data_IF_748823634137
#
_entry.id   IF_748823634137
#
_cell.length_a   1.000
_cell.length_b   1.000
_cell.length_c   1.000
_cell.angle_alpha   90.00
_cell.angle_beta   90.00
_cell.angle_gamma   90.00
#
_symmetry.space_group_name_H-M   'P 1'
#
loop_
_entity.id
_entity.type
_entity.pdbx_description
1 polymer ?
#
# COMPACT_ATOMS: atom_id res chain seq x y z
N UNK A 1 -17.14 -36.13 -13.35
CA UNK A 1 -15.61 -35.37 -13.37
C UNK A 1 -16.02 -34.44 -12.71
N UNK A 2 -15.18 -34.52 -10.86
CA UNK A 2 -15.63 -33.15 -9.91
C UNK A 2 -14.35 -31.91 -9.66
N UNK A 3 -14.86 -31.01 -10.05
CA UNK A 3 -14.21 -29.98 -10.01
C UNK A 3 -14.04 -29.32 -8.66
N UNK A 4 -12.73 -29.40 -8.33
CA UNK A 4 -11.77 -29.50 -7.23
C UNK A 4 -11.87 -27.66 -7.34
N UNK A 5 -12.75 -26.89 -5.69
CA UNK A 5 -12.55 -25.40 -5.74
C UNK A 5 -11.21 -25.53 -5.12
N UNK A 6 -10.21 -24.25 -5.47
CA UNK A 6 -9.26 -23.71 -4.66
C UNK A 6 -9.94 -22.52 -4.00
N UNK A 7 -10.07 -23.06 -2.86
CA UNK A 7 -9.87 -21.78 -2.02
C UNK A 7 -8.26 -21.10 -1.37
N UNK A 8 -8.23 -20.31 -1.67
CA UNK A 8 -6.63 -19.04 -1.69
C UNK A 8 -6.97 -18.94 -0.63
N UNK A 9 -6.51 -19.30 0.23
CA UNK A 9 -6.20 -18.87 1.71
C UNK A 9 -5.59 -17.53 2.16
N UNK A 10 -5.91 -16.30 1.37
CA UNK A 10 -4.79 -15.18 2.08
C UNK A 10 -4.88 -14.93 3.53
N UNK A 11 -3.77 -16.03 4.24
CA UNK A 11 -3.74 -15.32 5.76
C UNK A 11 -2.63 -14.23 5.83
N UNK A 12 -3.22 -13.46 5.60
CA UNK A 12 -3.35 -12.10 6.56
C UNK A 12 -1.89 -12.29 8.09
N UNK A 13 -0.92 -12.65 7.36
CA UNK A 13 0.04 -13.08 8.69
C UNK A 13 0.37 -10.58 8.51
N UNK A 14 0.00 -9.97 9.83
CA UNK A 14 0.54 -8.97 9.93
C UNK A 14 2.16 -8.82 10.56
N UNK A 15 3.10 -8.78 9.42
CA UNK A 15 4.58 -8.92 10.42
C UNK A 15 4.55 -7.38 10.45
N UNK A 16 4.45 -6.68 11.48
CA UNK A 16 5.63 -5.43 11.80
C UNK A 16 6.39 -5.04 11.27
N UNK A 17 6.50 -4.57 9.91
CA UNK A 17 8.14 -3.67 9.56
C UNK A 17 7.27 -2.67 8.53
N UNK A 18 7.76 -2.00 9.01
CA UNK A 18 6.99 -0.44 8.25
C UNK A 18 6.68 -0.31 7.00
N UNK A 19 7.48 -1.11 5.74
CA UNK A 19 7.13 -1.09 4.75
C UNK A 19 5.75 -1.86 4.40
N UNK A 20 5.76 -2.96 5.06
CA UNK A 20 4.52 -3.54 4.45
C UNK A 20 3.27 -2.97 4.70
N UNK A 21 3.30 -2.03 5.49
CA UNK A 21 1.62 -1.43 5.83
C UNK A 21 1.22 -0.41 4.89
N UNK A 22 2.32 0.06 4.17
CA UNK A 22 1.82 1.22 3.13
C UNK A 22 1.66 0.55 1.52
N UNK A 23 2.16 -0.41 2.03
CA UNK A 23 2.04 -1.43 0.94
C UNK A 23 0.56 -2.35 0.50
N UNK A 24 0.16 -2.89 1.76
CA UNK A 24 -1.47 -3.71 2.30
C UNK A 24 -2.04 -2.83 2.01
N UNK A 25 -2.42 -1.53 2.20
CA UNK A 25 -3.49 -0.94 1.71
C UNK A 25 -3.70 -0.63 0.01
N UNK A 26 -2.88 -0.38 -0.25
CA UNK A 26 -2.31 -0.37 -1.76
C UNK A 26 -1.90 -1.46 -2.71
N UNK A 27 -1.64 -2.87 -1.95
CA UNK A 27 -2.18 -4.13 -2.45
C UNK A 27 -3.29 -4.07 -2.83
N UNK A 28 -4.21 -4.39 -1.86
CA UNK A 28 -5.77 -4.49 -2.42
C UNK A 28 -5.62 -3.63 -3.39
N UNK A 29 -5.30 -2.30 -3.54
CA UNK A 29 -6.09 -1.47 -4.72
C UNK A 29 -4.92 -1.39 -5.99
N UNK A 30 -3.61 -2.42 -6.04
CA UNK A 30 -3.09 -2.88 -7.10
C UNK A 30 -3.48 -4.20 -7.04
N UNK A 31 -3.92 -5.09 -7.10
CA UNK A 31 -4.47 -6.32 -6.98
C UNK A 31 -5.87 -6.16 -7.64
N UNK A 32 -6.60 -4.90 -7.13
CA UNK A 32 -7.66 -4.30 -7.73
C UNK A 32 -7.70 -4.24 -9.41
N UNK A 33 -6.49 -3.40 -9.22
CA UNK A 33 -6.50 -2.43 -10.28
C UNK A 33 -5.65 -3.96 -11.38
N UNK A 34 -4.94 -4.80 -10.94
CA UNK A 34 -4.32 -6.03 -11.97
C UNK A 34 -5.59 -6.89 -12.14
N UNK A 35 -6.58 -7.34 -11.22
CA UNK A 35 -8.28 -7.89 -11.42
C UNK A 35 -9.11 -7.28 -12.27
N UNK A 36 -9.09 -5.96 -12.60
CA UNK A 36 -9.44 -4.61 -13.48
C UNK A 36 -9.01 -4.73 -15.06
N UNK A 37 -7.43 -5.52 -14.89
CA UNK A 37 -7.17 -5.53 -16.04
C UNK A 37 -7.21 -6.77 -16.41
N UNK A 38 -8.06 -7.72 -15.70
CA UNK A 38 -8.29 -9.13 -15.84
C UNK A 38 -9.92 -9.41 -16.28
N UNK A 39 -10.89 -8.32 -16.29
CA UNK A 39 -12.05 -8.39 -16.86
C UNK A 39 -12.63 -9.23 -15.97
N UNK A 40 -12.62 -8.97 -14.44
CA UNK A 40 -13.69 -9.79 -13.64
C UNK A 40 -14.65 -8.75 -13.53
N UNK A 41 -16.02 -9.48 -13.00
CA UNK A 41 -17.12 -8.76 -12.86
C UNK A 41 -17.18 -8.20 -11.06
N UNK A 42 -18.01 -7.09 -11.44
CA UNK A 42 -18.44 -6.29 -9.70
C UNK A 42 -18.69 -7.29 -8.59
N UNK A 43 -19.81 -8.49 -9.00
CA UNK A 43 -19.50 -9.30 -8.47
C UNK A 43 -18.62 -10.59 -7.93
N UNK A 44 -17.74 -10.68 -8.61
CA UNK A 44 -16.50 -11.50 -8.43
C UNK A 44 -15.83 -10.74 -7.45
N UNK A 45 -15.54 -9.46 -7.82
CA UNK A 45 -14.96 -8.33 -6.46
C UNK A 45 -15.75 -8.49 -5.20
N UNK A 46 -16.80 -8.24 -5.26
CA UNK A 46 -17.43 -8.11 -4.16
C UNK A 46 -17.25 -9.60 -3.00
N UNK A 47 -17.41 -10.92 -3.76
CA UNK A 47 -17.02 -12.02 -3.65
C UNK A 47 -16.08 -12.65 -3.02
N UNK A 48 -14.42 -11.85 -3.26
CA UNK A 48 -13.07 -11.56 -3.26
C UNK A 48 -12.65 -11.05 -1.90
N UNK A 49 -13.79 -10.01 -1.44
CA UNK A 49 -13.65 -9.45 -0.65
C UNK A 49 -14.25 -9.53 0.68
N UNK A 50 -15.38 -10.20 0.51
CA UNK A 50 -16.78 -10.46 1.22
C UNK A 50 -16.03 -11.96 2.74
N UNK A 51 -14.79 -11.49 3.20
CA UNK A 51 -14.91 -12.05 4.51
C UNK A 51 -14.49 -11.17 5.08
N UNK A 52 -15.70 -11.33 5.82
CA UNK A 52 -16.56 -9.67 7.11
C UNK A 52 -15.84 -9.09 7.81
N UNK A 53 -15.03 -8.46 7.89
CA UNK A 53 -14.26 -7.68 8.34
C UNK A 53 -14.99 -6.51 8.63
N UNK A 54 -15.74 -5.54 9.49
CA UNK A 54 -16.41 -4.90 9.76
C UNK A 54 -15.52 -3.60 9.23
N UNK A 55 -16.17 -3.27 8.31
CA UNK A 55 -15.42 -1.54 7.66
C UNK A 55 -16.00 -0.82 8.25
N UNK A 56 -14.55 0.38 9.18
CA UNK A 56 -15.04 1.69 9.91
C UNK A 56 -15.91 2.44 9.41
N UNK A 57 -17.02 2.72 10.18
CA UNK A 57 -17.78 4.21 9.73
C UNK A 57 -17.26 5.15 9.99
N UNK A 58 -17.88 6.37 9.29
CA UNK A 58 -17.72 8.04 9.15
C UNK A 58 -17.08 8.08 10.70
N UNK A 59 -17.93 8.04 11.32
CA UNK A 59 -17.76 8.63 12.68
C UNK A 59 -17.05 7.69 13.51
N UNK A 60 -16.77 6.26 13.76
CA UNK A 60 -14.99 5.81 13.97
C UNK A 60 -14.36 5.86 13.59
N UNK A 61 -14.11 6.74 12.40
CA UNK A 61 -12.89 7.23 11.58
C UNK A 61 -12.64 8.62 12.02
N UNK A 62 -13.53 9.38 12.14
CA UNK A 62 -13.91 10.70 12.86
C UNK A 62 -12.65 10.66 14.75
N UNK A 63 -13.56 9.62 14.92
CA UNK A 63 -13.10 9.21 16.68
C UNK A 63 -11.63 8.96 16.53
N UNK A 64 -10.81 8.14 15.66
CA UNK A 64 -9.49 8.02 15.36
C UNK A 64 -9.10 9.16 15.11
N UNK A 65 -9.43 9.93 13.74
CA UNK A 65 -8.53 11.04 13.82
C UNK A 65 -7.94 12.49 15.02
N UNK A 66 -9.90 11.97 15.93
CA UNK A 66 -9.45 13.65 16.81
C UNK A 66 -8.25 12.35 17.93
N UNK A 67 -8.96 11.16 18.54
CA UNK A 67 -7.62 10.90 19.23
C UNK A 67 -6.22 11.04 18.44
N UNK A 68 -5.69 10.69 17.36
CA UNK A 68 -4.24 11.42 16.99
C UNK A 68 -4.33 12.28 16.79
N UNK A 69 -5.30 13.35 16.52
CA UNK A 69 -4.86 15.02 16.66
C UNK A 69 -4.54 15.43 17.83
N UNK A 70 -5.19 14.68 19.31
CA UNK A 70 -5.14 15.18 20.59
C UNK A 70 -3.85 14.32 21.33
N UNK A 71 -3.33 13.07 20.93
CA UNK A 71 -2.13 12.25 21.40
C UNK A 71 -1.26 12.20 20.70
N UNK A 72 -1.42 11.85 19.06
CA UNK A 72 0.16 11.48 18.56
C UNK A 72 0.73 12.83 17.67
N UNK A 73 -0.34 14.14 17.21
CA UNK A 73 -0.33 14.50 15.92
C UNK A 73 1.04 15.89 16.48
N UNK A 74 0.88 16.23 17.64
CA UNK A 74 2.08 16.94 18.76
C UNK A 74 3.41 16.65 18.66
N UNK A 75 3.68 15.60 17.98
CA UNK A 75 5.30 14.89 18.14
C UNK A 75 5.68 14.80 16.76
N UNK A 76 5.01 15.43 15.92
CA UNK A 76 5.23 15.60 14.30
C UNK A 76 5.22 16.87 13.71
N UNK A 77 6.49 17.64 13.09
CA UNK A 77 6.29 18.50 12.68
C UNK A 77 6.12 18.85 10.98
N UNK A 78 6.88 17.62 10.82
CA UNK A 78 7.36 17.42 9.61
C UNK A 78 5.74 16.77 8.56
N UNK A 79 5.23 17.67 7.49
CA UNK A 79 3.87 17.49 6.97
C UNK A 79 3.83 15.72 6.64
N UNK A 80 5.18 15.48 5.85
CA UNK A 80 4.96 13.81 5.70
C UNK A 80 4.56 12.70 6.59
N UNK A 81 5.61 13.19 7.39
CA UNK A 81 5.87 12.21 8.80
C UNK A 81 4.45 12.32 9.57
N UNK A 82 3.60 13.55 9.66
CA UNK A 82 2.55 13.58 10.32
C UNK A 82 1.21 12.44 9.73
N UNK A 83 1.52 12.95 8.20
CA UNK A 83 0.58 12.66 7.40
C UNK A 83 0.83 10.91 7.42
N UNK A 84 1.71 10.18 7.32
CA UNK A 84 2.34 8.80 7.54
C UNK A 84 1.85 8.32 9.10
N UNK A 85 2.14 8.68 9.83
CA UNK A 85 1.45 8.77 11.48
C UNK A 85 -0.09 8.83 11.75
N UNK A 86 -0.47 9.75 11.17
CA UNK A 86 -2.34 9.92 10.58
C UNK A 86 -2.44 8.44 10.59
N UNK A 87 -2.52 7.97 9.13
CA UNK A 87 -2.41 6.62 8.93
C UNK A 87 -2.16 5.67 9.44
N UNK A 88 -1.18 5.46 9.81
CA UNK A 88 -0.59 4.12 10.61
C UNK A 88 -1.28 4.07 11.85
N UNK A 89 -1.86 5.47 12.35
CA UNK A 89 -2.38 5.79 14.07
C UNK A 89 -3.99 4.63 13.39
N UNK A 90 -4.69 5.61 12.46
CA UNK A 90 -5.95 5.18 12.14
C UNK A 90 -5.63 3.38 11.81
N UNK A 91 -5.32 2.77 11.31
CA UNK A 91 -4.80 1.66 10.88
C UNK A 91 -4.82 0.53 12.05
N UNK A 92 -4.06 1.06 13.04
CA UNK A 92 -3.44 0.61 14.34
C UNK A 92 -4.83 0.20 15.30
N UNK A 93 -6.00 1.29 15.00
CA UNK A 93 -6.71 1.93 15.66
C UNK A 93 -8.03 0.54 15.25
N UNK A 94 -8.07 0.48 14.15
CA UNK A 94 -8.95 -0.64 13.61
C UNK A 94 -8.33 -2.01 13.48
N UNK A 95 -7.01 -1.64 14.02
CA UNK A 95 -6.58 -3.49 14.26
C UNK A 95 -6.82 -3.62 15.46
N UNK A 96 -7.25 -2.82 16.14
CA UNK A 96 -7.78 -2.79 18.12
C UNK A 96 -6.00 -3.05 18.58
N UNK A 97 -4.99 -2.64 17.80
CA UNK A 97 -3.49 -2.80 18.57
C UNK A 97 -3.25 -1.68 19.67
N UNK A 98 -2.75 -1.93 20.30
CA UNK A 98 -2.68 -1.28 21.38
C UNK A 98 -1.32 -0.55 20.88
N UNK A 99 -1.49 0.91 20.57
CA UNK A 99 -0.53 2.23 20.02
C UNK A 99 0.21 2.29 21.19
N UNK A 100 1.56 2.03 20.99
CA UNK A 100 3.19 2.42 21.70
C UNK A 100 3.19 4.18 20.61
N UNK A 101 2.96 5.42 21.62
CA UNK A 101 3.64 6.55 20.80
C UNK A 101 5.09 6.38 20.14
N UNK A 102 6.12 5.83 21.17
CA UNK A 102 7.37 6.30 21.01
C UNK A 102 7.78 5.23 19.56
N UNK A 103 7.10 3.95 19.45
CA UNK A 103 7.65 2.92 18.55
C UNK A 103 6.89 3.95 17.04
N UNK A 104 5.49 4.41 17.30
CA UNK A 104 5.11 4.90 15.77
C UNK A 104 5.69 6.34 15.41
N UNK A 105 6.41 6.99 16.39
CA UNK A 105 7.32 7.86 16.06
C UNK A 105 8.63 7.48 15.03
N UNK A 106 9.23 6.41 15.82
CA UNK A 106 10.39 5.76 15.40
C UNK A 106 10.41 5.82 13.67
N UNK A 107 8.98 4.44 13.70
CA UNK A 107 8.49 3.58 12.48
C UNK A 107 8.04 4.92 11.49
N UNK A 108 7.87 5.91 11.59
CA UNK A 108 6.69 6.58 10.74
C UNK A 108 8.25 7.43 10.15
N UNK A 109 9.27 8.17 11.06
CA UNK A 109 10.85 8.70 10.65
C UNK A 109 11.28 7.49 9.90
N UNK A 110 11.90 6.54 10.29
CA UNK A 110 12.26 5.29 9.04
C UNK A 110 11.64 5.46 8.08
N UNK A 111 10.33 5.34 8.34
CA UNK A 111 9.52 5.13 7.25
C UNK A 111 9.68 6.28 5.92
N UNK A 112 9.42 8.03 6.74
CA UNK A 112 9.49 8.97 6.04
C UNK A 112 10.87 8.78 5.09
N UNK A 113 12.42 8.13 5.64
CA UNK A 113 13.78 8.67 5.27
C UNK A 113 13.70 7.64 4.14
N UNK A 114 13.05 6.57 4.54
CA UNK A 114 12.71 5.18 3.09
C UNK A 114 12.42 5.51 2.44
N UNK A 115 11.43 6.50 2.46
CA UNK A 115 10.49 6.94 1.34
C UNK A 115 10.88 7.68 0.25
N UNK A 116 11.92 8.88 0.82
CA UNK A 116 12.81 9.82 0.08
C UNK A 116 13.93 9.33 -0.49
N UNK A 117 14.46 8.19 0.59
CA UNK A 117 16.14 7.29 -0.25
C UNK A 117 15.13 6.28 -1.58
N UNK A 118 14.07 5.85 -1.64
CA UNK A 118 13.44 4.85 -2.41
C UNK A 118 12.93 5.49 -3.68
N UNK A 119 12.44 7.10 -3.47
CA UNK A 119 12.42 7.92 -4.67
C UNK A 119 13.34 8.42 -5.50
N UNK A 120 14.77 8.40 -4.29
CA UNK A 120 15.73 9.01 -4.80
C UNK A 120 16.57 8.37 -5.92
N UNK A 121 16.87 7.05 -4.79
CA UNK A 121 17.17 5.54 -5.80
C UNK A 121 16.96 5.71 -7.28
N UNK A 122 15.46 5.57 -7.32
CA UNK A 122 14.96 5.33 -8.16
C UNK A 122 15.22 6.28 -9.71
N UNK A 123 15.00 7.11 -9.09
CA UNK A 123 15.76 8.81 -10.04
C UNK A 123 17.06 8.24 -10.58
N UNK A 124 17.75 8.58 -9.27
CA UNK A 124 19.65 8.83 -9.74
C UNK A 124 20.25 6.90 -10.55
N UNK A 125 19.68 6.02 -9.97
CA UNK A 125 20.23 4.87 -10.45
C UNK A 125 19.58 4.26 -11.80
N UNK A 126 18.09 4.47 -12.22
CA UNK A 126 17.37 3.68 -12.70
C UNK A 126 16.40 5.13 -14.12
N UNK A 127 16.90 5.92 -14.03
CA UNK A 127 16.36 7.16 -14.64
C UNK A 127 15.02 7.68 -14.59
N UNK A 128 14.41 7.19 -13.10
CA UNK A 128 12.80 6.85 -13.72
C UNK A 128 12.56 7.96 -12.85
N UNK A 129 11.59 8.61 -13.59
CA UNK A 129 10.74 9.93 -13.00
C UNK A 129 9.34 9.99 -13.17
N UNK A 130 8.36 10.55 -12.40
CA UNK A 130 6.73 10.33 -12.50
C UNK A 130 6.71 11.94 -12.78
N UNK A 131 6.01 12.25 -13.75
CA UNK A 131 5.32 13.78 -13.32
C UNK A 131 4.01 13.72 -12.68
N UNK A 132 3.38 15.28 -12.20
CA UNK A 132 2.28 15.14 -12.35
C UNK A 132 1.24 14.80 -12.90
N UNK A 133 1.36 14.79 -14.26
CA UNK A 133 0.03 14.28 -14.80
C UNK A 133 -0.09 12.93 -14.95
N UNK A 134 1.29 12.24 -14.94
CA UNK A 134 1.35 10.83 -14.89
C UNK A 134 0.39 10.19 -13.79
N UNK A 135 0.70 10.53 -12.45
CA UNK A 135 0.10 10.77 -11.62
C UNK A 135 -1.57 10.96 -11.47
N UNK A 136 -1.93 12.04 -12.00
CA UNK A 136 -3.15 12.27 -12.19
C UNK A 136 -3.83 11.42 -12.94
N UNK A 137 -3.48 10.94 -13.80
CA UNK A 137 -3.66 10.07 -15.03
C UNK A 137 -4.01 8.60 -14.51
N UNK A 138 -3.18 8.21 -13.19
CA UNK A 138 -3.06 7.20 -12.92
C UNK A 138 -4.59 7.03 -12.06
N UNK A 139 -4.25 8.20 -11.12
CA UNK A 139 -5.24 8.11 -10.33
C UNK A 139 -6.89 8.06 -10.74
N UNK A 140 -7.12 8.80 -11.80
CA UNK A 140 -8.02 9.48 -12.75
C UNK A 140 -8.98 7.70 -13.25
N UNK A 141 -7.65 7.05 -13.82
CA UNK A 141 -8.01 5.33 -14.11
C UNK A 141 -8.00 4.42 -13.44
N UNK A 142 -8.10 4.82 -11.47
CA UNK A 142 -7.45 3.61 -11.11
C UNK A 142 -8.54 3.78 -9.85
N UNK A 143 -8.50 4.20 -9.07
CA UNK A 143 -9.15 4.68 -7.88
C UNK A 143 -10.39 5.47 -7.79
N UNK A 144 -10.08 6.76 -8.46
CA UNK A 144 -11.51 7.72 -8.80
C UNK A 144 -12.77 6.95 -9.76
N UNK A 145 -12.43 5.94 -10.24
CA UNK A 145 -13.44 4.93 -11.34
C UNK A 145 -13.80 3.88 -10.61
N UNK A 146 -13.05 3.40 -9.44
CA UNK A 146 -13.73 2.06 -8.29
C UNK A 146 -13.92 2.80 -6.76
N UNK A 147 -14.33 3.56 -6.90
CA UNK A 147 -14.43 4.43 -5.19
C UNK A 147 -15.12 3.34 -4.39
N UNK A 148 -14.28 2.85 -3.51
CA UNK A 148 -14.11 2.22 -2.08
C UNK A 148 -14.79 2.54 -1.32
N UNK A 149 -16.07 2.22 0.02
CA UNK A 149 -17.02 2.91 0.96
C UNK A 149 -15.91 3.22 2.01
N UNK A 150 -15.00 2.41 2.19
CA UNK A 150 -14.36 2.74 3.20
C UNK A 150 -13.60 4.11 2.84
N UNK A 151 -12.99 4.64 1.92
CA UNK A 151 -12.06 5.51 1.46
C UNK A 151 -12.95 6.57 1.11
N UNK A 152 -14.64 6.81 1.12
CA UNK A 152 -15.74 7.50 0.87
C UNK A 152 -15.62 7.78 2.62
N UNK A 153 -15.59 7.16 3.30
CA UNK A 153 -16.02 7.04 5.10
C UNK A 153 -14.48 7.94 5.47
N UNK A 154 -13.86 7.86 5.04
CA UNK A 154 -12.48 8.16 5.57
C UNK A 154 -12.34 10.03 5.25
N UNK A 155 -12.79 10.08 3.54
CA UNK A 155 -12.40 10.84 3.38
C UNK A 155 -13.71 12.39 3.57
N UNK A 156 -14.49 11.59 4.09
CA UNK A 156 -15.97 12.37 4.72
C UNK A 156 -15.64 12.45 6.52
N UNK A 157 -15.21 11.82 6.58
CA UNK A 157 -14.10 11.85 8.44
C UNK A 157 -13.02 13.14 8.21
N UNK A 158 -12.42 12.97 7.42
CA UNK A 158 -11.36 14.19 7.24
C UNK A 158 -11.79 15.62 6.42
N UNK A 159 -13.25 15.28 6.23
CA UNK A 159 -14.12 16.68 5.70
C UNK A 159 -13.53 17.27 4.93
N UNK A 160 -13.18 16.24 3.50
CA UNK A 160 -12.76 16.65 2.02
C UNK A 160 -13.51 15.36 1.50
N UNK A 161 -13.79 15.69 0.15
CA UNK A 161 -14.20 14.96 -0.86
C UNK A 161 -13.18 13.65 -1.36
N UNK A 162 -13.43 12.65 -1.78
CA UNK A 162 -12.94 11.62 -2.19
C UNK A 162 -11.82 11.90 -3.28
N UNK A 163 -11.99 12.60 -3.88
CA UNK A 163 -11.19 13.66 -5.38
C UNK A 163 -9.94 13.88 -4.39
N UNK A 164 -10.54 14.90 -3.58
CA UNK A 164 -9.61 15.13 -2.60
C UNK A 164 -8.65 14.64 -1.95
N UNK A 165 -8.95 13.76 -1.28
CA UNK A 165 -8.53 12.39 -0.55
C UNK A 165 -7.42 11.78 -1.83
N UNK A 166 -8.22 11.38 -2.95
CA UNK A 166 -7.03 10.88 -3.45
C UNK A 166 -6.16 11.45 -4.43
N UNK A 167 -5.92 12.55 -5.37
CA UNK A 167 -5.23 13.73 -5.73
C UNK A 167 -4.48 14.69 -4.80
N UNK A 168 -5.03 14.57 -3.66
CA UNK A 168 -4.00 15.62 -2.85
C UNK A 168 -3.26 14.84 -1.59
N UNK A 169 -4.44 14.01 -0.96
CA UNK A 169 -4.25 13.21 0.53
C UNK A 169 -3.36 12.19 0.33
N UNK A 170 -3.35 11.22 -0.58
CA UNK A 170 -3.01 9.99 -0.80
C UNK A 170 -1.88 10.36 -1.64
N UNK A 171 -1.86 11.26 -2.39
CA UNK A 171 -0.91 11.28 -3.85
C UNK A 171 0.12 10.75 -3.89
N UNK A 172 0.71 10.59 -2.34
CA UNK A 172 2.39 10.74 -2.27
C UNK A 172 2.05 9.46 -2.68
N UNK A 173 1.43 7.83 -1.94
CA UNK A 173 1.12 6.73 -2.28
C UNK A 173 1.34 6.38 -3.96
N UNK A 174 0.10 6.96 -4.33
CA UNK A 174 0.00 7.17 -5.65
C UNK A 174 1.53 7.43 -6.62
N UNK A 175 2.18 8.62 -6.13
CA UNK A 175 3.33 9.03 -7.07
C UNK A 175 4.45 7.39 -6.82
N UNK A 176 4.59 6.70 -5.60
CA UNK A 176 5.17 5.37 -5.50
C UNK A 176 4.94 4.40 -6.43
N UNK A 177 3.45 4.45 -6.82
CA UNK A 177 3.07 2.96 -7.84
C UNK A 177 3.37 3.58 -9.13
N UNK A 178 2.96 4.78 -9.80
CA UNK A 178 3.13 4.78 -10.69
C UNK A 178 4.94 4.65 -10.88
N UNK A 179 5.69 5.34 -10.34
CA UNK A 179 7.06 4.95 -10.20
C UNK A 179 7.42 3.38 -10.15
N UNK A 180 6.69 2.72 -9.27
CA UNK A 180 7.11 1.37 -9.38
C UNK A 180 6.59 0.48 -11.15
N UNK A 181 5.33 1.05 -11.13
CA UNK A 181 4.89 0.42 -12.42
C UNK A 181 5.77 0.48 -13.61
N UNK A 182 7.10 1.33 -13.54
CA UNK A 182 8.23 2.00 -14.52
C UNK A 182 9.63 1.40 -13.98
N UNK A 183 9.76 1.46 -12.65
CA UNK A 183 10.55 0.41 -12.09
C UNK A 183 10.94 -0.86 -12.17
N UNK A 184 9.79 -1.85 -11.77
CA UNK A 184 9.75 -3.03 -11.40
C UNK A 184 10.44 -3.89 -12.75
N UNK A 185 10.08 -3.23 -13.59
CA UNK A 185 10.78 -4.38 -15.31
C UNK A 185 11.86 -3.65 -15.13
N UNK A 186 12.60 -3.01 -15.01
CA UNK A 186 14.30 -2.44 -14.95
C UNK A 186 14.63 -3.64 -13.80
N UNK A 187 14.26 -3.03 -12.49
CA UNK A 187 14.92 -4.20 -11.23
C UNK A 187 14.83 -5.45 -12.07
N UNK A 188 13.39 -6.19 -12.47
CA UNK A 188 13.49 -7.63 -12.60
C UNK A 188 14.66 -8.19 -13.40
N UNK A 189 15.01 -6.86 -14.88
CA UNK A 189 15.71 -7.21 -15.89
C UNK A 189 17.33 -7.05 -14.96
N UNK A 190 17.89 -6.60 -14.22
CA UNK A 190 18.92 -6.51 -13.67
C UNK A 190 19.17 -7.41 -12.92
N UNK A 191 18.50 -8.33 -12.58
CA UNK A 191 18.44 -9.27 -11.18
C UNK A 191 18.17 -10.36 -12.25
N UNK A 192 17.48 -10.53 -13.38
CA UNK A 192 17.46 -11.64 -14.41
C UNK A 192 16.23 -12.44 -13.92
N UNK A 193 15.20 -11.84 -13.48
CA UNK A 193 13.73 -12.49 -12.87
C UNK A 193 13.20 -12.06 -13.77
N UNK A 194 12.25 -13.76 -14.36
CA UNK A 194 11.12 -13.40 -15.20
C UNK A 194 9.55 -13.78 -14.58
N UNK A 195 8.88 -13.48 -15.45
CA UNK A 195 7.44 -13.30 -14.62
C UNK A 195 6.94 -15.01 -14.98
N UNK A 196 7.67 -15.27 -15.54
CA UNK A 196 7.35 -16.60 -15.82
C UNK A 196 7.73 -18.12 -15.12
N UNK A 197 8.56 -17.43 -14.44
CA UNK A 197 9.75 -18.15 -13.00
C UNK A 197 8.24 -18.41 -12.04
N UNK A 198 7.47 -17.14 -11.78
CA UNK A 198 6.54 -17.53 -10.73
C UNK A 198 5.06 -17.89 -11.43
N UNK A 199 4.44 -18.48 -12.62
CA UNK A 199 3.63 -18.47 -12.92
C UNK A 199 2.85 -20.08 -12.21
N UNK A 200 3.72 -20.69 -11.84
CA UNK A 200 3.45 -21.84 -11.55
C UNK A 200 3.97 -22.85 -9.60
N UNK A 201 4.18 -21.80 -9.27
CA UNK A 201 5.18 -22.20 -7.52
C UNK A 201 4.05 -22.36 -7.26
N UNK A 202 4.55 -23.66 -6.53
CA UNK A 202 3.17 -24.40 -5.20
C UNK A 202 4.04 -23.50 -4.31
N UNK A 203 2.74 -22.58 -3.64
CA UNK A 203 3.06 -22.24 -1.92
C UNK A 203 2.68 -22.64 -1.28
N UNK A 204 4.13 -23.29 -0.36
CA UNK A 204 4.11 -23.78 0.48
C UNK A 204 3.64 -22.81 2.05
N UNK A 205 3.31 -23.74 3.03
CA UNK A 205 3.35 -22.83 4.52
C UNK A 205 3.83 -22.10 4.52
N UNK A 206 5.06 -22.60 4.92
CA UNK A 206 6.59 -22.05 4.76
C UNK A 206 7.06 -20.97 3.76
N UNK A 207 6.64 -21.02 2.41
CA UNK A 207 6.98 -19.89 1.61
C UNK A 207 7.74 -18.86 2.04
N UNK A 208 9.03 -18.16 1.89
CA UNK A 208 9.15 -16.71 2.50
C UNK A 208 8.25 -15.81 1.57
N UNK A 209 7.54 -14.42 2.41
CA UNK A 209 6.64 -13.71 1.69
C UNK A 209 7.43 -13.05 -0.11
N UNK A 210 8.57 -13.25 0.25
CA UNK A 210 9.42 -12.55 -1.02
C UNK A 210 9.64 -13.22 -2.14
N UNK A 211 9.42 -14.59 -1.81
CA UNK A 211 9.91 -15.62 -2.82
C UNK A 211 8.12 -15.97 -3.49
N UNK A 212 7.03 -15.42 -2.91
CA UNK A 212 5.55 -15.95 -2.85
C UNK A 212 5.14 -15.32 -4.49
N UNK A 213 5.70 -14.79 -5.20
CA UNK A 213 5.17 -14.02 -6.58
C UNK A 213 6.27 -13.16 -7.00
N UNK A 214 6.24 -12.93 -8.23
CA UNK A 214 7.34 -11.92 -8.75
C UNK A 214 7.06 -10.26 -8.10
N UNK A 215 6.25 -9.48 -8.07
CA UNK A 215 6.64 -8.55 -7.53
C UNK A 215 6.66 -8.66 -6.34
N UNK A 216 6.85 -9.34 -5.55
CA UNK A 216 7.26 -9.54 -4.10
C UNK A 216 8.96 -9.45 -4.33
N UNK A 217 9.53 -10.28 -4.83
CA UNK A 217 11.21 -10.76 -5.30
C UNK A 217 11.34 -9.89 -5.67
N UNK A 218 10.87 -9.29 -6.98
CA UNK A 218 11.45 -7.65 -7.40
C UNK A 218 11.69 -6.42 -6.44
N UNK A 219 10.55 -6.47 -5.28
CA UNK A 219 10.86 -5.30 -4.52
C UNK A 219 11.53 -5.72 -3.51
N UNK A 220 11.57 -6.83 -3.04
CA UNK A 220 12.19 -7.50 -2.11
C UNK A 220 13.51 -6.93 -2.56
N UNK A 221 14.11 -6.85 -3.10
CA UNK A 221 15.38 -6.45 -4.20
C UNK A 221 15.72 -5.62 -4.24
N UNK A 222 15.12 -4.58 -4.85
CA UNK A 222 14.90 -2.97 -4.70
C UNK A 222 15.04 -2.55 -3.25
N UNK A 223 14.22 -3.10 -2.23
CA UNK A 223 14.50 -2.58 -0.87
C UNK A 223 15.39 -2.90 -0.29
N UNK A 224 16.00 -4.19 -0.67
CA UNK A 224 17.41 -3.87 -0.13
C UNK A 224 18.66 -3.28 -0.75
N UNK A 225 18.30 -2.82 -1.91
CA UNK A 225 19.21 -1.80 -2.44
C UNK A 225 18.98 -0.57 -1.84
N UNK A 226 18.30 0.18 -1.73
CA UNK A 226 17.63 1.29 -0.88
C UNK A 226 18.38 0.97 0.44
N UNK A 227 17.77 0.19 1.17
CA UNK A 227 18.09 -0.06 2.33
C UNK A 227 19.51 0.54 2.57
N UNK A 228 20.48 -0.56 1.76
CA UNK A 228 21.94 -0.30 1.95
C UNK A 228 22.65 0.91 1.83
N UNK A 229 22.01 1.63 1.37
CA UNK A 229 22.41 3.39 1.04
C UNK A 229 22.30 4.41 1.90
N UNK A 230 21.27 3.78 2.94
CA UNK A 230 20.65 4.46 4.21
C UNK A 230 21.97 4.30 5.42
N UNK A 231 23.14 3.65 5.32
CA UNK A 231 23.21 3.39 5.90
C UNK A 231 25.10 4.01 6.04
#
# INVERSE_FOLDING_TARGET
>A
MKRKSIAIAAGVGILVGSSTVALNLANVNASVMKVIKLNMTEEQLDQQMGNSTIEPTKVEFKEYLNDFEQTASPQFEDGLEKKLAQRAFVELKQSKNKIDLKNLKKEVKEQAEFDKAWVKYAEDEYGIKVTPQEIDEWISNGPDKFPVDTQKAYAEALGMSLKELNHTYYRDQYEKWVMWEKLSPLVAEKYGIKEVDYENIEIQENTPADEMNFNNKVLSLYEKEVTSLMK
#
